data_IF_047663259117
#
_entry.id   IF_047663259117
#
_cell.length_a   1.000
_cell.length_b   1.000
_cell.length_c   1.000
_cell.angle_alpha   90.00
_cell.angle_beta   90.00
_cell.angle_gamma   90.00
#
_symmetry.space_group_name_H-M   'P 1'
#
loop_
_entity.id
_entity.type
_entity.pdbx_description
1 polymer ?
#
# COMPACT_ATOMS: atom_id res chain seq x y z
N UNK A 1 6.64 -15.60 23.17
CA UNK A 1 6.66 -14.13 23.10
C UNK A 1 5.19 -14.17 22.33
N UNK A 2 3.99 -13.18 22.56
CA UNK A 2 2.86 -13.67 21.17
C UNK A 2 3.64 -12.41 20.38
N UNK A 3 3.45 -13.02 19.01
CA UNK A 3 3.15 -12.23 17.58
C UNK A 3 2.39 -12.14 17.01
N UNK A 4 2.24 -10.23 16.94
CA UNK A 4 1.21 -9.67 16.08
C UNK A 4 1.30 -9.79 14.94
N UNK A 5 0.62 -10.14 14.27
CA UNK A 5 0.48 -10.20 12.58
C UNK A 5 -0.59 -8.95 12.03
N UNK A 6 0.33 -8.47 11.24
CA UNK A 6 -0.23 -7.14 10.15
C UNK A 6 0.02 -7.75 8.71
N UNK A 7 -1.90 -7.66 8.26
CA UNK A 7 -2.34 -7.93 7.01
C UNK A 7 -1.62 -6.00 5.86
N UNK A 8 -1.04 -6.06 5.45
CA UNK A 8 -0.92 -4.99 4.32
C UNK A 8 -1.27 -4.85 3.03
N UNK A 9 -1.97 -3.85 2.65
CA UNK A 9 -2.67 -3.87 1.55
C UNK A 9 -2.50 -2.42 0.59
N UNK A 10 -2.31 -2.16 -0.12
CA UNK A 10 -2.26 -0.81 -0.75
C UNK A 10 -2.60 -0.67 -2.48
N UNK A 11 -3.25 0.51 -2.54
CA UNK A 11 -3.66 0.59 -4.58
C UNK A 11 -4.33 -0.56 -4.77
N UNK A 12 -5.27 -0.42 -4.26
CA UNK A 12 -6.40 -1.55 -5.01
C UNK A 12 -6.73 -0.80 -5.90
N UNK A 13 -6.95 0.41 -6.46
CA UNK A 13 -7.56 1.15 -7.22
C UNK A 13 -9.06 0.62 -7.97
N UNK A 14 -9.95 0.74 -6.78
CA UNK A 14 -11.57 0.19 -7.49
C UNK A 14 -11.72 -0.72 -7.62
N UNK A 15 -11.11 -2.34 -7.24
CA UNK A 15 -10.73 -3.24 -7.90
C UNK A 15 -11.14 -4.27 -6.59
N UNK A 16 -12.75 -5.05 -6.47
CA UNK A 16 -12.84 -5.79 -5.18
C UNK A 16 -12.06 -7.09 -4.71
N UNK A 17 -12.30 -7.27 -6.16
CA UNK A 17 -11.78 -9.15 -6.06
C UNK A 17 -10.40 -9.56 -5.62
N UNK A 18 -9.44 -9.18 -5.85
CA UNK A 18 -8.46 -8.87 -5.40
C UNK A 18 -8.07 -8.55 -4.06
N UNK A 19 -9.28 -7.77 -3.26
CA UNK A 19 -9.04 -7.29 -1.61
C UNK A 19 -9.79 -8.19 -1.12
N UNK A 20 -11.32 -9.11 -1.54
CA UNK A 20 -11.74 -9.79 -0.47
C UNK A 20 -10.62 -11.23 -1.00
N UNK A 21 -9.93 -11.59 -1.80
CA UNK A 21 -8.85 -12.66 -1.48
C UNK A 21 -8.02 -12.22 -0.68
N UNK A 22 -7.49 -11.03 -0.45
CA UNK A 22 -6.25 -10.65 0.44
C UNK A 22 -6.64 -10.65 1.80
N UNK A 23 -8.24 -10.40 1.87
CA UNK A 23 -8.72 -10.61 3.47
C UNK A 23 -9.14 -11.89 3.71
N UNK A 24 -9.23 -12.98 2.94
CA UNK A 24 -9.31 -14.11 3.24
C UNK A 24 -8.27 -14.92 3.98
N UNK A 25 -7.29 -14.36 2.76
CA UNK A 25 -5.99 -14.74 3.30
C UNK A 25 -5.48 -14.45 4.61
N UNK A 26 -5.46 -12.97 4.96
CA UNK A 26 -5.42 -12.82 6.43
C UNK A 26 -5.97 -13.35 7.49
N UNK A 27 -7.57 -13.40 7.30
CA UNK A 27 -8.00 -14.47 7.66
C UNK A 27 -7.80 -15.76 8.41
N UNK A 28 -7.35 -16.30 7.31
CA UNK A 28 -6.58 -17.68 7.20
C UNK A 28 -5.12 -18.12 7.95
N UNK A 29 -4.22 -16.86 7.88
CA UNK A 29 -3.70 -16.72 8.42
C UNK A 29 -3.41 -16.35 9.78
N UNK A 30 -4.90 -15.71 10.17
CA UNK A 30 -4.58 -15.12 12.16
C UNK A 30 -3.92 -13.48 12.12
N UNK A 31 -4.37 -12.27 11.45
CA UNK A 31 -3.86 -11.60 11.20
C UNK A 31 -4.67 -10.52 12.09
N UNK A 32 -3.90 -9.89 13.26
CA UNK A 32 -4.48 -9.18 14.36
C UNK A 32 -4.49 -7.86 13.82
N UNK A 33 -4.28 -7.17 13.14
CA UNK A 33 -4.30 -5.91 12.13
C UNK A 33 -4.40 -6.23 10.85
N UNK A 34 -5.23 -5.00 9.97
CA UNK A 34 -5.26 -4.99 8.43
C UNK A 34 -4.71 -2.93 8.09
N UNK A 35 -4.01 -3.08 7.29
CA UNK A 35 -3.50 -1.82 7.18
C UNK A 35 -3.31 -1.74 5.44
N UNK A 36 -4.18 0.01 5.09
CA UNK A 36 -4.13 0.21 3.33
C UNK A 36 -3.15 1.35 3.39
N UNK A 37 -2.21 1.25 2.40
CA UNK A 37 -1.42 2.20 2.39
C UNK A 37 -2.16 3.45 1.00
N UNK A 38 -3.85 3.27 1.04
CA UNK A 38 -4.37 4.48 0.67
C UNK A 38 -4.27 3.93 -1.06
N UNK A 39 -4.80 5.08 -1.93
CA UNK A 39 -5.36 4.87 -3.69
C UNK A 39 -5.89 3.54 -3.60
N UNK A 40 -7.28 3.61 -2.51
CA UNK A 40 -9.03 3.06 -3.09
C UNK A 40 -9.52 3.41 -3.50
N UNK A 41 -9.42 4.51 -4.46
CA UNK A 41 -10.03 4.89 -5.78
C UNK A 41 -9.27 4.67 -7.06
N UNK A 42 -9.77 4.98 -8.10
CA UNK A 42 -8.86 4.93 -9.15
C UNK A 42 -9.51 4.35 -10.20
N UNK A 43 -8.29 3.55 -11.12
CA UNK A 43 -8.70 2.89 -12.02
C UNK A 43 -9.64 1.87 -12.95
N UNK A 44 -10.13 1.12 -11.59
CA UNK A 44 -11.56 0.31 -11.65
C UNK A 44 -12.69 1.09 -11.36
N UNK A 45 -13.59 0.11 -11.17
CA UNK A 45 -15.13 0.65 -11.32
C UNK A 45 -16.18 0.03 -10.46
N UNK A 46 -15.20 -0.73 -9.10
CA UNK A 46 -15.42 -1.52 -7.91
C UNK A 46 -16.01 -1.08 -7.04
N UNK A 47 -15.54 0.82 -6.81
CA UNK A 47 -15.08 1.46 -5.76
C UNK A 47 -16.16 1.22 -4.60
N UNK A 48 -17.54 1.48 -4.41
CA UNK A 48 -18.11 1.35 -3.14
C UNK A 48 -17.96 -0.53 -2.89
N UNK A 49 -18.17 -1.54 -3.67
CA UNK A 49 -17.82 -2.84 -3.12
C UNK A 49 -16.21 -2.82 -2.58
N UNK A 50 -14.94 -1.85 -3.42
CA UNK A 50 -13.77 -2.38 -2.52
C UNK A 50 -14.11 -1.71 -0.89
N UNK A 51 -14.47 -0.37 -1.11
CA UNK A 51 -14.73 0.23 0.14
C UNK A 51 -15.71 -0.61 1.22
N UNK A 52 -16.49 -1.28 0.73
CA UNK A 52 -17.19 -2.44 1.60
C UNK A 52 -16.35 -3.17 2.31
N UNK A 53 -15.62 -3.48 1.59
CA UNK A 53 -14.68 -5.09 2.07
C UNK A 53 -13.21 -4.27 2.85
N UNK A 54 -13.22 -3.73 3.01
CA UNK A 54 -11.68 -2.87 3.62
C UNK A 54 -12.80 -2.36 5.25
N UNK A 55 -13.62 -2.01 4.99
CA UNK A 55 -15.00 -1.23 5.71
C UNK A 55 -14.96 -2.58 6.99
N UNK A 56 -15.19 -3.54 6.44
CA UNK A 56 -16.30 -4.62 6.98
C UNK A 56 -14.81 -5.64 7.24
N UNK A 57 -13.45 -5.56 6.60
CA UNK A 57 -12.39 -6.43 7.16
C UNK A 57 -11.91 -5.44 8.48
N UNK A 58 -12.37 -4.13 8.47
CA UNK A 58 -11.73 -3.64 10.18
C UNK A 58 -10.67 -2.89 8.91
N UNK A 59 -10.05 -2.61 8.20
CA UNK A 59 -9.01 -2.22 7.59
C UNK A 59 -9.14 -0.64 8.25
N UNK A 60 -7.48 0.06 8.58
CA UNK A 60 -6.89 1.35 8.95
C UNK A 60 -6.69 1.52 7.57
N UNK A 61 -6.88 2.62 6.75
CA UNK A 61 -6.34 3.11 6.10
C UNK A 61 -5.61 4.54 5.93
N UNK A 62 -4.92 4.88 5.10
CA UNK A 62 -4.56 6.57 4.42
C UNK A 62 -5.15 7.18 3.79
N UNK A 63 -5.34 8.43 2.98
CA UNK A 63 -5.76 8.69 2.11
C UNK A 63 -4.57 8.60 1.09
N UNK A 64 -4.57 8.29 -0.12
CA UNK A 64 -4.29 8.24 -1.48
C UNK A 64 -4.29 9.65 -2.10
N UNK A 65 -3.71 9.43 -3.02
CA UNK A 65 -3.63 10.74 -4.48
C UNK A 65 -4.88 10.60 -4.89
N UNK A 66 -5.21 8.93 -5.51
CA UNK A 66 -6.96 8.78 -6.32
C UNK A 66 -7.31 9.18 -5.19
N UNK A 67 -7.58 8.70 -3.92
CA UNK A 67 -8.37 8.63 -3.12
C UNK A 67 -8.73 10.77 -2.94
N UNK A 68 -7.73 11.66 -2.61
CA UNK A 68 -7.62 12.60 -2.63
C UNK A 68 -8.82 13.53 -3.93
N UNK A 69 -7.90 12.87 -5.06
CA UNK A 69 -8.91 13.72 -6.55
C UNK A 69 -9.89 12.97 -6.51
N UNK A 70 -10.65 12.18 -6.29
CA UNK A 70 -11.95 11.85 -5.79
C UNK A 70 -12.78 12.56 -5.21
N UNK A 71 -12.57 13.17 -4.20
CA UNK A 71 -12.98 13.88 -3.00
C UNK A 71 -12.87 15.65 -4.06
N UNK A 72 -11.75 15.89 -4.53
CA UNK A 72 -11.46 16.69 -5.23
C UNK A 72 -12.40 17.14 -6.45
N UNK A 73 -12.81 16.18 -7.30
CA UNK A 73 -13.30 16.40 -8.31
C UNK A 73 -14.62 16.94 -8.71
N UNK A 74 -15.63 16.82 -7.63
CA UNK A 74 -16.61 17.51 -7.42
C UNK A 74 -17.20 17.60 -6.21
N UNK A 75 -17.91 18.15 -6.09
CA UNK A 75 -18.86 19.27 -4.70
C UNK A 75 -19.96 17.75 -3.97
N UNK A 76 -20.28 17.47 -5.03
CA UNK A 76 -21.45 16.06 -5.48
C UNK A 76 -20.34 14.74 -4.73
N UNK A 77 -19.29 14.85 -5.15
CA UNK A 77 -18.47 13.49 -4.34
C UNK A 77 -18.14 14.02 -3.50
N UNK A 78 -18.18 15.22 -3.08
CA UNK A 78 -17.77 15.18 -1.69
C UNK A 78 -18.92 14.40 -0.19
N UNK A 79 -20.29 14.85 -1.05
CA UNK A 79 -21.39 14.28 -0.13
C UNK A 79 -21.79 13.21 -0.02
N UNK A 80 -21.20 12.22 -0.89
CA UNK A 80 -21.43 10.76 -0.81
C UNK A 80 -20.46 10.01 -0.12
N UNK A 81 -21.29 8.63 0.39
CA UNK A 81 -20.86 7.98 1.60
C UNK A 81 -19.33 7.99 1.41
N UNK A 82 -18.73 7.91 0.33
CA UNK A 82 -16.91 7.39 0.10
C UNK A 82 -16.14 8.62 -0.12
N UNK A 83 -17.11 9.79 -0.49
CA UNK A 83 -16.37 11.24 -0.58
C UNK A 83 -16.04 11.82 0.71
N UNK A 84 -17.36 11.31 1.60
CA UNK A 84 -17.27 11.41 3.18
C UNK A 84 -16.30 10.41 3.81
N UNK A 85 -16.21 9.24 3.48
CA UNK A 85 -14.90 8.07 3.92
C UNK A 85 -13.75 8.67 3.64
N UNK A 86 -13.41 9.28 2.47
CA UNK A 86 -12.33 9.67 2.11
C UNK A 86 -11.84 11.18 2.66
N UNK A 87 -12.76 11.67 2.83
CA UNK A 87 -12.39 13.17 3.76
C UNK A 87 -12.22 12.90 5.27
N UNK A 88 -12.40 11.77 5.42
CA UNK A 88 -12.35 11.39 7.18
C UNK A 88 -10.57 10.35 7.38
N UNK A 89 -10.46 10.18 5.99
CA UNK A 89 -9.04 9.31 6.59
C UNK A 89 -7.72 10.41 6.64
N UNK A 90 -6.79 10.17 7.47
CA UNK A 90 -5.47 10.59 7.95
C UNK A 90 -4.59 10.30 6.54
N UNK A 91 -3.65 11.33 6.10
CA UNK A 91 -2.60 11.51 5.91
C UNK A 91 -1.62 10.31 6.09
N UNK A 92 -1.33 10.63 7.51
CA UNK A 92 -0.43 9.64 8.05
C UNK A 92 -1.09 8.46 9.49
N UNK A 93 -0.99 7.45 9.43
CA UNK A 93 -1.24 6.65 10.50
C UNK A 93 0.01 6.19 11.20
N UNK A 94 0.00 6.62 12.01
CA UNK A 94 1.14 6.02 13.11
C UNK A 94 0.49 4.75 14.52
N UNK A 95 1.17 4.54 14.99
CA UNK A 95 1.20 3.15 15.53
C UNK A 95 2.07 1.92 16.09
N UNK A 96 2.05 2.22 17.73
CA UNK A 96 2.35 1.55 18.72
C UNK A 96 2.53 0.05 19.04
N UNK A 97 3.21 -1.05 18.36
CA UNK A 97 2.96 -2.17 18.35
C UNK A 97 3.63 -3.23 18.56
N UNK A 98 3.81 -4.35 19.99
CA UNK A 98 4.42 -5.03 20.54
C UNK A 98 6.62 -4.00 20.39
N UNK A 99 5.85 -2.76 20.70
CA UNK A 99 7.39 -1.92 21.48
C UNK A 99 7.64 -1.53 19.80
N UNK A 100 7.44 -1.39 18.93
CA UNK A 100 7.47 -1.04 17.33
C UNK A 100 7.06 -0.06 16.88
N UNK A 101 7.37 0.88 16.19
CA UNK A 101 6.82 2.76 16.17
C UNK A 101 6.65 2.08 14.67
N UNK A 102 5.11 1.73 14.08
CA UNK A 102 4.61 2.01 13.25
C UNK A 102 4.52 3.29 12.01
N UNK A 103 5.20 3.97 10.89
CA UNK A 103 4.63 4.59 10.24
C UNK A 103 3.94 4.05 8.95
N UNK A 104 2.89 5.03 8.97
CA UNK A 104 1.99 4.46 7.20
C UNK A 104 1.79 5.52 6.83
N UNK A 105 2.02 6.30 5.25
CA UNK A 105 2.22 7.08 4.67
C UNK A 105 1.83 6.91 3.34
N UNK A 106 1.46 7.48 2.33
CA UNK A 106 0.70 7.24 1.08
C UNK A 106 2.21 6.48 0.23
N UNK A 107 3.05 7.88 0.15
CA UNK A 107 3.97 8.07 -1.21
C UNK A 107 5.51 7.66 -0.14
N UNK A 108 4.90 9.19 0.55
CA UNK A 108 6.53 9.36 1.61
C UNK A 108 6.65 9.79 2.60
N UNK A 109 7.37 10.09 3.92
CA UNK A 109 7.38 10.83 4.81
C UNK A 109 7.79 12.22 4.32
N UNK A 110 7.16 13.39 4.93
CA UNK A 110 6.36 13.23 6.25
C UNK A 110 4.81 13.37 5.66
N UNK A 111 4.26 13.27 4.80
CA UNK A 111 3.03 13.57 4.73
C UNK A 111 2.98 13.31 3.04
N UNK A 112 3.96 12.93 1.88
CA UNK A 112 3.21 13.23 0.73
C UNK A 112 2.49 11.98 -0.21
N UNK A 113 1.90 12.95 -1.15
CA UNK A 113 0.72 12.00 -1.91
C UNK A 113 1.37 11.81 -3.35
N UNK A 114 2.57 12.54 -3.42
CA UNK A 114 3.02 12.43 -5.20
C UNK A 114 4.27 11.93 -5.22
N UNK A 115 5.28 12.10 -4.06
CA UNK A 115 6.56 11.65 -3.93
C UNK A 115 6.76 10.35 -3.79
N UNK A 116 6.75 9.81 -4.54
CA UNK A 116 6.77 8.01 -3.79
C UNK A 116 8.43 7.44 -3.37
N UNK A 117 8.64 6.49 -2.83
CA UNK A 117 9.88 5.88 -3.03
C UNK A 117 10.04 4.59 -3.62
N UNK A 118 11.06 4.69 -4.28
CA UNK A 118 11.06 3.69 -5.59
C UNK A 118 12.74 3.18 -5.56
N UNK A 119 12.55 2.25 -5.05
CA UNK A 119 13.76 1.20 -5.05
C UNK A 119 14.06 0.07 -6.02
N UNK A 120 13.43 0.11 -6.97
CA UNK A 120 13.30 -1.44 -7.90
C UNK A 120 13.22 -0.79 -9.44
N UNK A 121 14.73 -1.20 -9.98
CA UNK A 121 14.46 -0.85 -11.57
C UNK A 121 13.17 -2.09 -12.29
N UNK A 122 13.31 -2.00 -13.45
CA UNK A 122 11.80 -2.44 -14.11
C UNK A 122 11.98 -4.07 -14.05
N UNK A 123 13.05 -4.48 -13.96
CA UNK A 123 13.24 -5.97 -13.59
C UNK A 123 12.99 -6.10 -12.26
N UNK A 124 13.11 -5.52 -11.37
CA UNK A 124 12.56 -5.63 -9.88
C UNK A 124 13.67 -5.84 -8.92
N UNK A 125 14.82 -5.38 -9.25
CA UNK A 125 16.26 -4.99 -8.48
C UNK A 125 16.57 -4.24 -8.27
N UNK A 126 17.07 -3.90 -7.14
CA UNK A 126 16.87 -2.86 -6.30
C UNK A 126 18.67 -1.48 -6.70
N UNK A 127 17.92 -0.97 -6.81
CA UNK A 127 18.65 0.70 -7.12
C UNK A 127 19.54 0.79 -6.51
N UNK A 128 20.17 0.50 -6.07
CA UNK A 128 22.04 0.86 -4.70
C UNK A 128 21.49 2.38 -4.74
N UNK A 129 22.17 3.46 -5.67
CA UNK A 129 22.02 4.73 -5.60
C UNK A 129 20.52 5.38 -5.03
N UNK A 130 19.42 4.89 -5.33
CA UNK A 130 18.41 4.82 -4.79
C UNK A 130 17.96 4.53 -3.26
N UNK A 131 18.46 3.45 -2.82
CA UNK A 131 18.96 2.71 -0.96
C UNK A 131 19.50 3.82 -0.97
N UNK A 132 20.70 4.26 -1.28
CA UNK A 132 21.53 5.44 -0.39
C UNK A 132 20.44 6.70 -0.45
N UNK A 133 20.33 7.31 -1.35
CA UNK A 133 19.54 8.86 -1.49
C UNK A 133 18.83 8.22 -0.52
N UNK A 134 17.52 7.57 -0.30
CA UNK A 134 16.30 7.53 0.68
C UNK A 134 17.22 6.99 1.63
N UNK A 135 17.74 6.35 2.35
CA UNK A 135 18.65 5.76 3.49
C UNK A 135 19.62 7.18 4.11
N UNK A 136 19.83 8.03 3.22
CA UNK A 136 20.07 9.32 3.37
C UNK A 136 19.02 10.37 4.19
N UNK A 137 18.20 10.72 3.23
CA UNK A 137 16.71 11.06 3.94
C UNK A 137 15.52 10.46 5.04
N UNK A 138 15.84 9.25 5.03
CA UNK A 138 15.45 8.69 6.75
C UNK A 138 16.69 8.45 7.71
N UNK A 139 17.23 9.32 7.53
CA UNK A 139 18.64 10.03 8.71
C UNK A 139 17.44 10.39 10.09
N UNK A 140 17.08 10.08 11.12
CA UNK A 140 16.84 10.55 12.24
C UNK A 140 15.40 10.31 12.10
N UNK A 141 14.84 9.59 11.32
CA UNK A 141 13.17 9.12 11.07
C UNK A 141 13.37 7.94 12.12
N UNK A 142 12.08 8.13 13.52
CA UNK A 142 11.91 7.47 14.50
C UNK A 142 11.47 6.45 14.65
N UNK A 143 10.80 5.65 13.47
CA UNK A 143 9.95 4.83 13.45
C UNK A 143 10.88 3.46 12.82
N UNK A 144 10.33 2.01 13.74
CA UNK A 144 10.96 1.51 12.86
C UNK A 144 10.41 0.54 12.35
N UNK A 145 9.51 0.49 11.46
CA UNK A 145 8.67 0.06 10.15
C UNK A 145 8.14 1.67 9.68
N UNK A 146 8.28 1.51 8.25
CA UNK A 146 7.68 2.53 7.18
C UNK A 146 6.83 1.67 6.72
N UNK A 147 5.68 2.01 5.87
CA UNK A 147 4.57 1.25 5.33
C UNK A 147 4.17 2.44 3.99
N UNK A 148 4.37 2.24 2.28
CA UNK A 148 4.06 3.12 1.25
C UNK A 148 3.72 2.37 0.68
N UNK A 149 2.62 3.09 -0.23
CA UNK A 149 2.29 2.58 -1.40
C UNK A 149 2.61 3.33 -2.55
N UNK A 150 1.89 3.65 -3.63
CA UNK A 150 2.07 4.49 -4.58
C UNK A 150 2.52 4.02 -5.79
N UNK A 151 4.13 3.68 -5.61
CA UNK A 151 5.25 3.26 -6.70
C UNK A 151 5.27 2.30 -7.51
N UNK A 152 3.67 1.05 -6.88
CA UNK A 152 3.52 -0.27 -7.29
C UNK A 152 4.51 -0.82 -7.07
N UNK A 153 5.44 -0.86 -6.08
CA UNK A 153 6.59 -1.75 -6.42
C UNK A 153 6.46 -2.53 -5.01
N UNK A 154 7.06 -3.48 -5.48
CA UNK A 154 6.85 -4.64 -3.82
C UNK A 154 8.24 -5.20 -3.38
N UNK A 155 8.58 -4.49 -2.10
CA UNK A 155 9.66 -4.52 -1.56
C UNK A 155 9.43 -4.30 0.04
N UNK A 156 10.52 -4.92 0.78
CA UNK A 156 10.90 -4.66 2.08
C UNK A 156 12.33 -4.56 2.93
N UNK A 157 12.78 -3.03 2.39
CA UNK A 157 14.18 -3.11 2.80
C UNK A 157 14.72 -1.97 3.97
N UNK A 158 15.54 -2.44 4.19
CA UNK A 158 15.92 -1.79 5.43
C UNK A 158 17.09 0.01 4.88
N UNK A 159 16.59 1.04 5.43
CA UNK A 159 16.58 2.07 5.15
C UNK A 159 17.29 3.05 6.28
N UNK A 160 18.37 3.29 6.32
CA UNK A 160 18.99 4.28 7.72
C UNK A 160 18.43 2.56 8.88
N UNK A 161 17.84 2.99 9.93
CA UNK A 161 17.15 2.09 11.26
C UNK A 161 15.84 1.95 10.72
N UNK A 162 15.26 2.38 9.55
CA UNK A 162 13.88 1.64 9.31
C UNK A 162 13.67 0.40 8.28
N UNK A 163 12.64 -0.72 8.22
CA UNK A 163 12.10 -0.83 7.72
C UNK A 163 11.05 -0.89 7.01
N UNK A 164 11.70 -0.19 5.70
CA UNK A 164 10.85 0.37 4.71
C UNK A 164 10.12 -0.94 3.70
N UNK A 165 8.36 -0.73 3.71
CA UNK A 165 8.15 -1.55 3.32
C UNK A 165 6.77 -1.06 2.21
N UNK A 166 7.14 -1.57 1.05
CA UNK A 166 5.82 -1.59 -0.02
C UNK A 166 5.24 -2.92 -0.43
N UNK A 167 3.76 -3.02 -0.26
CA UNK A 167 3.25 -4.04 -0.04
C UNK A 167 2.62 -4.59 -1.90
N UNK A 168 2.83 -3.43 -2.74
CA UNK A 168 2.30 -3.46 -4.06
C UNK A 168 1.03 -3.28 -4.12
N UNK A 169 0.50 -3.16 -5.08
CA UNK A 169 -0.87 -2.68 -5.70
C UNK A 169 -1.65 -4.09 -5.71
N UNK A 170 -2.54 -4.22 -4.82
CA UNK A 170 -3.35 -5.66 -5.11
C UNK A 170 -3.70 -6.20 -6.29
N UNK A 171 -4.29 -4.83 -7.19
CA UNK A 171 -4.46 -5.14 -8.84
C UNK A 171 -3.46 -5.05 -9.99
N UNK A 172 -2.29 -4.42 -9.61
CA UNK A 172 -1.18 -3.97 -10.23
C UNK A 172 -0.12 -5.29 -10.03
N UNK A 173 -0.04 -5.21 -9.20
CA UNK A 173 1.27 -5.86 -8.75
C UNK A 173 1.02 -7.28 -8.01
N UNK A 174 -0.40 -7.86 -8.17
CA UNK A 174 -1.09 -8.78 -7.43
C UNK A 174 -0.56 -9.53 -6.37
N UNK A 175 -0.67 -8.79 -5.41
CA UNK A 175 -0.23 -9.09 -3.99
C UNK A 175 -0.41 -7.89 -2.66
N UNK A 176 -0.38 -8.64 -1.81
CA UNK A 176 -0.65 -8.24 -0.59
C UNK A 176 0.75 -8.99 0.71
N UNK A 177 1.09 -8.24 1.56
CA UNK A 177 1.56 -8.73 2.50
C UNK A 177 0.97 -9.23 3.48
N UNK A 178 2.30 -10.01 4.67
CA UNK A 178 2.06 -10.07 5.83
C UNK A 178 3.19 -9.44 6.77
N UNK A 179 3.17 -8.52 8.11
CA UNK A 179 4.42 -8.27 8.58
C UNK A 179 4.47 -8.78 10.20
N UNK A 180 5.38 -10.04 10.44
CA UNK A 180 5.05 -10.36 11.58
C UNK A 180 5.83 -9.49 12.86
N UNK A 181 5.39 -9.19 14.11
CA UNK A 181 6.35 -8.27 15.68
C UNK A 181 6.12 -9.05 16.47
N UNK A 182 7.14 -8.74 17.00
CA UNK A 182 8.11 -7.71 16.85
C UNK A 182 9.53 -8.12 16.32
N UNK A 183 9.73 -9.34 15.68
CA UNK A 183 10.75 -9.81 14.81
C UNK A 183 10.92 -9.28 13.21
N UNK A 184 9.94 -8.34 12.67
CA UNK A 184 10.08 -7.56 11.59
C UNK A 184 10.31 -8.58 10.38
N UNK A 185 9.70 -9.70 10.60
CA UNK A 185 9.61 -10.73 9.23
C UNK A 185 8.14 -10.36 8.55
N UNK A 186 8.74 -9.68 7.22
CA UNK A 186 7.60 -9.86 6.24
C UNK A 186 7.54 -10.62 5.06
N UNK A 187 6.42 -11.29 4.31
CA UNK A 187 5.72 -12.00 3.54
C UNK A 187 5.29 -11.51 2.37
N UNK A 188 5.44 -11.68 1.70
CA UNK A 188 4.20 -11.13 0.18
C UNK A 188 3.77 -12.77 -0.53
N UNK A 189 2.33 -12.15 -0.41
CA UNK A 189 1.53 -13.63 -0.54
C UNK A 189 1.16 -12.83 -2.51
N UNK A 190 0.40 -13.94 -2.95
CA UNK A 190 0.27 -13.70 -4.61
C UNK A 190 -1.04 -13.59 -4.50
N UNK A 191 -1.78 -13.20 -5.15
CA UNK A 191 -3.32 -13.08 -5.64
C UNK A 191 -3.80 -13.25 -6.79
N UNK A 192 -5.02 -13.81 -7.19
CA UNK A 192 -5.22 -13.82 -8.27
C UNK A 192 -4.85 -15.13 -9.19
N UNK A 193 -4.00 -16.06 -8.56
CA UNK A 193 -3.51 -17.14 -9.20
C UNK A 193 -2.03 -17.05 -10.02
N UNK A 194 -1.89 -15.55 -9.56
CA UNK A 194 -0.65 -14.69 -10.39
C UNK A 194 0.25 -14.46 -9.79
N UNK A 195 1.62 -14.57 -10.68
CA UNK A 195 3.20 -14.35 -10.22
C UNK A 195 2.84 -13.05 -9.96
N UNK A 196 3.41 -12.54 -8.63
CA UNK A 196 3.42 -11.15 -8.18
C UNK A 196 4.50 -10.45 -9.08
N UNK A 197 4.20 -9.49 -9.49
CA UNK A 197 5.03 -8.62 -10.45
C UNK A 197 5.46 -7.31 -9.45
N UNK A 198 6.81 -7.42 -9.54
CA UNK A 198 8.14 -6.42 -8.44
C UNK A 198 7.61 -5.16 -8.66
N UNK A 199 7.35 -4.86 -9.83
CA UNK A 199 7.79 -3.32 -10.51
C UNK A 199 6.57 -3.43 -11.84
N UNK A 200 5.53 -2.29 -11.24
CA UNK A 200 4.32 -2.03 -12.35
C UNK A 200 4.92 -0.56 -13.29
N UNK A 201 5.57 -1.34 -14.56
CA UNK A 201 5.98 -0.17 -15.39
C UNK A 201 4.91 0.44 -16.27
N UNK A 202 4.32 1.77 -15.90
CA UNK A 202 3.16 2.20 -16.99
C UNK A 202 3.65 2.34 -18.58
N UNK A 203 4.62 2.65 -18.74
CA UNK A 203 4.88 2.89 -20.15
C UNK A 203 5.03 1.39 -21.03
N UNK A 204 5.81 0.46 -20.22
CA UNK A 204 5.54 -0.79 -21.37
C UNK A 204 4.14 -1.41 -21.38
N UNK A 205 3.36 -1.06 -20.47
CA UNK A 205 2.10 -1.78 -20.24
C UNK A 205 0.67 -1.11 -21.04
N UNK A 206 0.90 -0.42 -21.35
CA UNK A 206 0.15 1.22 -22.10
C UNK A 206 0.50 0.95 -23.32
N UNK A 207 2.09 0.27 -23.85
CA UNK A 207 2.31 -0.06 -25.18
C UNK A 207 1.81 -1.11 -25.51
N UNK A 208 1.88 -2.33 -24.30
CA UNK A 208 0.95 -3.27 -25.00
C UNK A 208 -0.06 -3.55 -25.15
N UNK A 209 -1.13 -2.93 -24.56
CA UNK A 209 -2.89 -2.78 -24.97
C UNK A 209 -2.79 -2.01 -26.31
N UNK A 210 -2.15 -1.02 -26.49
CA UNK A 210 -2.27 -0.31 -28.07
C UNK A 210 -2.15 -1.39 -28.62
N UNK A 211 -0.98 -2.44 -29.32
CA UNK A 211 -0.78 -3.02 -29.58
C UNK A 211 -1.34 -4.35 -29.64
N UNK A 212 -2.18 -4.22 -29.10
CA UNK A 212 -3.73 -5.39 -28.84
C UNK A 212 -5.14 -4.89 -29.06
N UNK A 213 -5.70 -3.90 -29.90
CA UNK A 213 -6.63 -3.03 -30.06
C UNK A 213 -6.38 -2.78 -31.73
#
# INVERSE_FOLDING_TARGET
>A
MVSTRIGLISDPHATAAPVAEALALFKAAGVDHIFCAGDIAGYGNELEQTLDLLIEGGCRAVLGNHDLWFVQDSADKQQTRTGTFFSNLPSVLESGIEGKKLYMVHASPPRSYMEGIKLLDERGEILAERKQEWSERLQGFEYDVLVVGHTHQVFAERLANTLVINPGSTKFNHSCAILDLPGLEFRVLPLSDRKVVKTWNWGTNQIAKINRA
#
